data_IF_992802091981
#
_entry.id   IF_992802091981
#
_cell.length_a   1.000
_cell.length_b   1.000
_cell.length_c   1.000
_cell.angle_alpha   90.00
_cell.angle_beta   90.00
_cell.angle_gamma   90.00
#
_symmetry.space_group_name_H-M   'P 1'
#
loop_
_entity.id
_entity.type
_entity.pdbx_description
1 polymer ?
#
# COMPACT_ATOMS: atom_id res chain seq x y z
N UNK A 1 12.35 -35.77 28.18
CA UNK A 1 13.62 -34.64 27.49
C UNK A 1 13.43 -33.83 26.62
N UNK A 2 12.76 -32.93 26.95
CA UNK A 2 12.68 -31.14 26.16
C UNK A 2 13.84 -30.30 26.20
N UNK A 3 14.21 -29.83 25.07
CA UNK A 3 15.59 -29.43 24.59
C UNK A 3 14.92 -28.29 23.33
N UNK A 4 15.15 -27.17 24.81
CA UNK A 4 14.39 -25.47 24.00
C UNK A 4 15.81 -25.36 23.46
N UNK A 5 15.44 -24.91 22.16
CA UNK A 5 16.49 -24.29 21.07
C UNK A 5 16.37 -22.53 21.13
N UNK A 6 17.02 -21.99 21.37
CA UNK A 6 17.54 -20.02 21.16
C UNK A 6 18.23 -20.20 19.72
N UNK A 7 17.59 -19.66 18.84
CA UNK A 7 18.42 -18.69 17.74
C UNK A 7 18.36 -17.89 18.25
N UNK A 8 19.98 -17.19 18.09
CA UNK A 8 20.42 -15.90 18.28
C UNK A 8 21.08 -15.90 16.85
N UNK A 9 19.84 -14.85 15.80
CA UNK A 9 20.38 -14.42 14.98
C UNK A 9 20.81 -13.16 14.36
N UNK A 10 22.39 -12.65 14.48
CA UNK A 10 22.98 -11.67 14.85
C UNK A 10 22.90 -11.87 12.86
N UNK A 11 22.26 -9.98 12.38
CA UNK A 11 22.28 -10.01 11.15
C UNK A 11 22.70 -8.06 11.32
N UNK A 12 24.45 -8.67 10.72
CA UNK A 12 24.97 -7.62 10.11
C UNK A 12 24.34 -7.23 8.52
N UNK A 13 23.40 -6.20 8.46
CA UNK A 13 23.03 -5.21 7.26
C UNK A 13 23.94 -4.24 7.31
N UNK A 14 24.21 -4.52 5.89
CA UNK A 14 25.34 -3.19 5.76
C UNK A 14 24.38 -1.92 5.47
N UNK A 15 25.03 -0.88 5.74
CA UNK A 15 24.62 0.68 5.94
C UNK A 15 24.54 0.63 4.49
N UNK A 16 23.41 1.20 4.24
CA UNK A 16 22.85 2.19 2.83
C UNK A 16 22.87 3.50 3.59
N UNK A 17 23.88 4.14 2.61
CA UNK A 17 23.99 5.40 2.95
C UNK A 17 22.77 6.06 2.70
N UNK A 18 22.42 7.34 3.17
CA UNK A 18 21.65 8.50 2.49
C UNK A 18 22.54 9.77 2.81
N UNK A 19 21.73 10.30 1.63
CA UNK A 19 22.91 11.32 1.50
C UNK A 19 22.95 12.40 2.23
N UNK A 20 23.87 13.15 2.84
CA UNK A 20 23.78 14.14 3.57
C UNK A 20 23.86 15.53 2.66
N UNK A 21 22.89 15.91 4.09
CA UNK A 21 22.59 17.72 3.93
C UNK A 21 23.45 18.07 4.78
N UNK A 22 24.37 18.52 4.79
CA UNK A 22 25.39 19.27 5.82
C UNK A 22 24.26 20.84 6.04
N UNK A 23 23.44 20.05 7.01
CA UNK A 23 22.87 20.97 8.00
C UNK A 23 24.32 21.21 9.14
N UNK A 24 24.05 22.37 9.83
CA UNK A 24 25.13 23.14 10.28
C UNK A 24 24.74 22.34 11.79
N UNK A 25 26.09 22.61 12.74
CA UNK A 25 25.65 21.79 14.22
C UNK A 25 24.51 22.69 15.27
N UNK A 26 24.11 23.77 15.10
CA UNK A 26 23.16 24.24 15.84
C UNK A 26 22.06 23.97 15.14
N UNK A 27 21.39 23.78 14.14
CA UNK A 27 20.45 22.73 13.92
C UNK A 27 19.95 21.77 13.97
N UNK A 28 21.20 20.76 14.18
CA UNK A 28 20.78 19.43 15.01
C UNK A 28 20.67 19.38 15.97
N UNK A 29 21.40 19.89 17.29
CA UNK A 29 21.21 20.04 18.39
C UNK A 29 19.66 20.65 18.56
N UNK A 30 19.21 21.48 18.03
CA UNK A 30 17.90 22.19 18.54
C UNK A 30 16.54 21.09 18.18
N UNK A 31 17.48 20.31 17.06
CA UNK A 31 16.30 19.12 16.74
C UNK A 31 16.06 17.80 17.96
N UNK A 32 17.47 17.16 18.17
CA UNK A 32 17.83 16.68 19.12
C UNK A 32 17.13 16.58 20.44
N UNK A 33 16.85 18.22 20.98
CA UNK A 33 16.15 18.33 21.89
C UNK A 33 14.24 18.59 22.22
N UNK A 34 13.92 17.98 20.91
CA UNK A 34 12.18 17.95 20.66
C UNK A 34 12.06 16.01 20.10
N UNK A 35 12.94 15.44 20.74
CA UNK A 35 12.64 14.10 20.87
C UNK A 35 12.59 13.48 22.22
N UNK A 36 12.00 14.58 23.10
CA UNK A 36 10.88 14.15 24.02
C UNK A 36 10.24 13.76 24.00
N UNK A 37 10.20 12.40 24.83
CA UNK A 37 8.93 11.33 24.61
C UNK A 37 7.52 11.65 24.18
N UNK A 38 7.12 11.58 22.45
CA UNK A 38 6.13 11.66 22.10
C UNK A 38 4.90 10.90 23.32
N UNK A 39 4.08 11.89 24.03
CA UNK A 39 3.35 11.25 25.18
C UNK A 39 2.42 10.59 24.10
N UNK A 40 2.01 11.41 22.91
CA UNK A 40 0.79 10.80 21.91
C UNK A 40 1.99 10.84 20.58
N UNK A 41 0.94 10.13 19.36
CA UNK A 41 1.66 9.51 18.45
C UNK A 41 1.71 11.05 17.58
N UNK A 42 2.66 10.91 16.35
CA UNK A 42 2.47 11.59 15.30
C UNK A 42 1.50 11.09 14.70
N UNK A 43 0.77 12.15 13.46
CA UNK A 43 -0.87 11.43 12.81
C UNK A 43 0.06 10.79 11.44
N UNK A 44 1.36 10.89 10.86
CA UNK A 44 2.75 10.59 10.16
C UNK A 44 2.84 9.44 10.13
N UNK A 45 3.07 9.23 11.61
CA UNK A 45 3.80 8.01 12.02
C UNK A 45 5.56 7.98 12.36
N UNK A 46 5.75 9.83 11.55
CA UNK A 46 7.15 9.88 12.01
C UNK A 46 8.00 9.90 13.36
N UNK A 47 9.25 9.78 13.48
CA UNK A 47 9.74 9.64 15.15
C UNK A 47 8.73 8.71 15.76
N UNK A 48 8.11 7.54 15.35
CA UNK A 48 8.04 6.32 16.21
C UNK A 48 9.54 5.55 16.54
N UNK A 49 9.46 5.35 15.46
CA UNK A 49 11.85 5.10 16.04
C UNK A 49 12.53 5.95 16.20
N UNK A 50 13.50 5.97 17.64
CA UNK A 50 14.48 7.14 17.83
C UNK A 50 15.49 6.93 17.43
N UNK A 51 16.10 5.87 16.51
CA UNK A 51 17.13 6.28 15.92
C UNK A 51 17.17 7.20 14.75
N UNK A 52 17.81 7.80 15.25
CA UNK A 52 18.24 9.66 13.39
C UNK A 52 18.51 9.23 12.51
N UNK A 53 18.43 7.70 11.94
CA UNK A 53 18.70 7.24 10.69
C UNK A 53 17.46 6.57 10.68
N UNK A 54 16.44 6.44 10.95
CA UNK A 54 15.24 5.27 10.99
C UNK A 54 13.74 6.19 11.35
N UNK A 55 14.30 8.08 11.58
CA UNK A 55 13.22 8.62 12.50
C UNK A 55 11.64 8.39 11.21
N UNK A 56 12.14 8.26 9.89
CA UNK A 56 10.57 8.04 8.73
C UNK A 56 9.70 6.06 8.16
N UNK A 57 11.04 5.72 8.93
CA UNK A 57 10.25 4.13 9.17
C UNK A 57 8.88 3.67 9.76
N UNK A 58 7.92 3.20 8.72
CA UNK A 58 6.90 3.27 8.96
C UNK A 58 5.85 4.56 9.04
N UNK A 59 6.36 5.81 8.43
CA UNK A 59 5.58 6.96 8.64
C UNK A 59 4.70 7.31 7.05
N UNK A 60 3.70 7.38 6.71
CA UNK A 60 2.79 7.94 6.12
C UNK A 60 3.86 8.06 4.41
N UNK A 61 3.33 7.72 3.59
CA UNK A 61 4.19 8.88 2.39
C UNK A 61 5.63 7.50 1.79
N UNK A 62 5.86 6.74 2.34
CA UNK A 62 6.82 6.03 2.77
C UNK A 62 6.53 4.95 1.54
N UNK A 63 8.14 4.63 1.07
CA UNK A 63 7.97 3.47 -0.13
C UNK A 63 8.12 1.78 0.95
N UNK A 64 7.44 0.96 -0.06
CA UNK A 64 6.92 -0.47 0.69
C UNK A 64 8.37 -1.02 0.61
N UNK A 65 8.82 -1.74 1.45
CA UNK A 65 9.92 -2.37 1.81
C UNK A 65 9.37 -3.98 0.72
N UNK A 66 11.03 -4.26 0.69
CA UNK A 66 11.06 -5.39 -0.56
C UNK A 66 11.08 -6.62 0.40
N UNK A 67 10.99 -7.66 0.37
CA UNK A 67 10.90 -9.33 0.81
C UNK A 67 10.66 -10.21 -0.05
N UNK A 68 10.60 -10.86 -1.32
CA UNK A 68 12.19 -10.70 -1.82
C UNK A 68 12.37 -9.28 -2.78
N UNK A 69 13.71 -9.36 -3.74
CA UNK A 69 14.13 -8.18 -4.49
C UNK A 69 12.59 -8.60 -5.70
N UNK A 70 12.84 -6.57 -6.18
CA UNK A 70 12.68 -6.38 -7.59
C UNK A 70 11.76 -7.99 -8.61
N UNK A 71 11.31 -7.91 -9.00
CA UNK A 71 10.99 -8.66 -10.30
C UNK A 71 10.12 -7.98 -11.58
N UNK A 72 11.13 -7.08 -12.40
CA UNK A 72 10.29 -5.96 -13.39
C UNK A 72 10.81 -6.87 -14.84
N UNK A 73 10.46 -7.32 -16.02
CA UNK A 73 10.77 -7.52 -16.95
C UNK A 73 12.31 -7.01 -17.81
N UNK A 74 12.65 -5.45 -16.86
CA UNK A 74 13.76 -4.61 -17.80
C UNK A 74 14.86 -4.44 -15.94
N UNK A 75 14.04 -5.26 -14.89
CA UNK A 75 14.71 -5.06 -13.75
C UNK A 75 14.42 -3.89 -13.03
N UNK A 76 13.90 -3.16 -13.54
CA UNK A 76 13.76 -1.78 -13.32
C UNK A 76 12.36 -0.68 -13.02
N UNK A 77 11.13 -1.64 -13.88
CA UNK A 77 9.97 -0.53 -13.68
C UNK A 77 8.51 -1.38 -15.02
N UNK A 78 9.41 -2.41 -16.24
CA UNK A 78 8.44 -3.15 -16.89
C UNK A 78 7.52 -4.10 -16.34
N UNK A 79 6.45 -4.06 -16.10
CA UNK A 79 5.75 -5.39 -15.40
C UNK A 79 5.57 -6.34 -16.66
N UNK A 80 6.29 -7.67 -15.80
CA UNK A 80 5.79 -8.74 -16.96
C UNK A 80 3.98 -8.90 -17.54
N UNK A 81 4.05 -8.96 -18.43
CA UNK A 81 2.45 -9.19 -19.35
C UNK A 81 2.21 -10.73 -20.42
N UNK A 82 1.68 -11.01 -20.67
CA UNK A 82 1.07 -12.15 -21.64
C UNK A 82 1.34 -11.38 -22.81
N UNK A 83 2.51 -12.39 -23.15
CA UNK A 83 2.98 -12.37 -24.80
C UNK A 83 4.16 -11.46 -25.09
N UNK A 84 5.31 -10.77 -23.57
CA UNK A 84 6.27 -10.53 -23.53
C UNK A 84 7.24 -11.33 -22.97
N UNK A 85 6.70 -12.02 -21.86
CA UNK A 85 7.78 -13.05 -20.75
C UNK A 85 6.66 -14.07 -20.68
N UNK A 86 6.55 -14.69 -21.81
CA UNK A 86 5.56 -15.93 -21.30
C UNK A 86 4.35 -16.10 -20.48
N UNK A 87 4.23 -15.13 -19.38
CA UNK A 87 3.15 -14.92 -18.16
C UNK A 87 1.58 -15.22 -18.87
N UNK A 88 1.16 -16.11 -17.87
CA UNK A 88 -0.34 -16.45 -18.61
C UNK A 88 -1.12 -14.54 -18.38
N UNK A 89 -2.16 -14.53 -18.88
CA UNK A 89 -2.67 -13.67 -18.48
C UNK A 89 -3.43 -13.84 -17.43
N UNK A 90 -3.85 -12.49 -16.73
CA UNK A 90 -4.49 -12.74 -15.10
C UNK A 90 -6.14 -13.31 -15.23
N UNK A 91 -6.85 -13.03 -16.18
CA UNK A 91 -8.22 -13.23 -16.19
C UNK A 91 -8.09 -14.35 -16.54
N UNK A 92 -7.39 -15.14 -17.24
CA UNK A 92 -7.09 -16.54 -17.76
C UNK A 92 -7.02 -17.37 -16.53
N UNK A 93 -5.86 -16.87 -15.78
CA UNK A 93 -5.51 -17.36 -14.62
C UNK A 93 -6.91 -17.34 -13.78
N UNK A 94 -7.44 -16.37 -13.27
CA UNK A 94 -8.89 -15.70 -12.65
C UNK A 94 -9.95 -17.10 -12.99
N UNK A 95 -10.21 -17.18 -14.37
CA UNK A 95 -11.42 -18.37 -14.56
C UNK A 95 -10.57 -19.83 -14.41
N UNK A 96 -9.41 -20.21 -14.35
CA UNK A 96 -9.14 -21.90 -14.31
C UNK A 96 -8.75 -22.20 -12.79
N UNK A 97 -8.35 -20.97 -12.01
CA UNK A 97 -8.30 -21.36 -10.26
C UNK A 97 -9.43 -21.00 -9.48
N UNK A 98 -9.96 -19.66 -9.88
CA UNK A 98 -10.81 -19.35 -8.71
C UNK A 98 -12.19 -19.42 -9.28
N UNK A 99 -12.54 -19.75 -10.72
CA UNK A 99 -13.87 -20.20 -10.85
C UNK A 99 -14.45 -21.55 -10.67
N UNK A 100 -15.16 -21.39 -10.11
CA UNK A 100 -16.13 -23.11 -9.51
C UNK A 100 -17.14 -22.75 -10.27
N UNK A 101 -16.99 -24.21 -11.31
CA UNK A 101 -17.85 -24.46 -12.42
C UNK A 101 -19.29 -25.12 -11.91
N UNK A 102 -18.84 -25.42 -10.77
CA UNK A 102 -20.54 -26.54 -10.04
C UNK A 102 -21.26 -25.23 -10.05
N UNK A 103 -22.62 -25.24 -10.35
CA UNK A 103 -23.78 -24.44 -10.47
C UNK A 103 -23.95 -24.19 -9.01
N UNK A 104 -23.58 -25.40 -7.96
CA UNK A 104 -24.15 -25.05 -6.52
C UNK A 104 -22.84 -24.46 -6.40
N UNK A 105 -22.00 -24.59 -6.46
CA UNK A 105 -20.78 -23.29 -5.43
C UNK A 105 -21.37 -21.81 -5.35
N UNK A 106 -22.60 -21.20 -5.96
CA UNK A 106 -23.19 -20.10 -5.19
C UNK A 106 -24.14 -20.56 -3.79
N UNK A 107 -23.94 -21.87 -3.54
CA UNK A 107 -24.09 -22.21 -2.14
C UNK A 107 -23.44 -22.02 -1.26
N UNK A 108 -24.30 -22.08 -0.21
CA UNK A 108 -23.39 -21.40 1.17
C UNK A 108 -21.83 -22.32 1.64
N UNK A 109 -20.92 -21.51 1.51
CA UNK A 109 -19.49 -22.36 1.54
C UNK A 109 -19.36 -21.89 3.12
N UNK A 110 -18.69 -22.49 3.89
CA UNK A 110 -18.70 -22.62 5.29
C UNK A 110 -17.52 -22.64 5.81
N UNK A 111 -17.39 -21.66 6.36
CA UNK A 111 -15.64 -21.66 7.34
C UNK A 111 -15.45 -23.17 7.92
N UNK A 112 -14.79 -24.08 7.46
CA UNK A 112 -14.57 -25.05 8.66
C UNK A 112 -14.02 -24.86 9.83
N UNK A 113 -13.57 -23.49 9.86
CA UNK A 113 -13.12 -23.01 11.73
C UNK A 113 -14.02 -22.65 12.11
N UNK A 114 -15.41 -22.61 11.49
CA UNK A 114 -16.56 -21.67 12.10
C UNK A 114 -16.71 -20.17 12.78
N UNK A 115 -15.70 -19.61 12.18
CA UNK A 115 -15.55 -18.19 12.12
C UNK A 115 -16.32 -17.54 11.49
N UNK A 116 -16.62 -15.86 12.29
CA UNK A 116 -17.94 -15.28 11.76
C UNK A 116 -17.20 -14.82 10.40
N UNK A 117 -18.23 -13.63 9.60
CA UNK A 117 -17.77 -12.86 8.65
C UNK A 117 -17.15 -11.95 9.29
N UNK A 118 -17.33 -11.55 10.61
CA UNK A 118 -16.34 -10.53 10.85
C UNK A 118 -15.17 -10.36 10.87
N UNK A 119 -14.65 -11.98 10.77
CA UNK A 119 -12.90 -11.64 10.73
C UNK A 119 -12.43 -11.52 9.40
N UNK A 120 -12.99 -11.07 8.51
CA UNK A 120 -12.40 -10.86 7.00
C UNK A 120 -12.92 -9.50 6.93
N UNK A 121 -13.94 -9.19 7.86
CA UNK A 121 -14.06 -7.90 7.61
C UNK A 121 -13.59 -6.92 8.30
N UNK A 122 -12.70 -7.43 9.62
CA UNK A 122 -11.74 -7.17 10.70
C UNK A 122 -10.54 -7.10 9.86
N UNK A 123 -9.92 -8.08 9.55
CA UNK A 123 -8.98 -8.06 8.03
C UNK A 123 -9.15 -6.76 7.16
N UNK A 124 -9.77 -7.04 6.59
CA UNK A 124 -9.90 -5.53 5.43
C UNK A 124 -10.00 -4.01 6.70
N UNK A 125 -10.50 -3.78 7.62
CA UNK A 125 -10.47 -2.70 8.07
C UNK A 125 -8.99 -2.33 8.63
N UNK A 126 -8.36 -3.84 9.27
CA UNK A 126 -6.90 -4.06 9.74
C UNK A 126 -5.78 -3.73 8.58
N UNK A 127 -6.42 -3.79 7.12
CA UNK A 127 -5.81 -3.54 5.86
C UNK A 127 -5.52 -1.96 5.66
N UNK A 128 -6.62 -1.69 5.73
CA UNK A 128 -6.82 -0.08 5.95
C UNK A 128 -6.02 1.00 6.52
N UNK A 129 -5.80 0.18 8.05
CA UNK A 129 -4.99 0.93 8.95
C UNK A 129 -3.43 0.95 8.58
N UNK A 130 -2.63 -0.51 7.73
CA UNK A 130 -1.56 -0.12 7.92
C UNK A 130 -0.98 -0.20 6.29
N UNK A 131 -1.60 -0.38 5.27
CA UNK A 131 -1.04 0.18 3.93
C UNK A 131 -2.07 0.85 2.77
N UNK A 132 -2.11 1.75 2.29
CA UNK A 132 -3.05 2.21 0.76
C UNK A 132 -1.84 2.31 -0.44
N UNK A 133 -2.17 1.67 -1.19
CA UNK A 133 -1.23 2.18 -2.44
C UNK A 133 -1.94 2.91 -3.32
N UNK A 134 -1.76 3.92 -3.79
CA UNK A 134 -2.77 5.34 -4.73
C UNK A 134 -2.24 4.40 -6.08
N UNK A 135 -3.86 4.71 -6.49
CA UNK A 135 -2.91 4.54 -8.38
C UNK A 135 -2.56 6.28 -8.50
N UNK A 136 -1.40 6.58 -9.40
CA UNK A 136 -1.11 7.71 -9.94
C UNK A 136 -1.46 8.45 -10.83
N UNK A 137 -1.47 9.87 -10.08
CA UNK A 137 -1.09 11.18 -11.08
C UNK A 137 -0.40 11.16 -11.76
N UNK A 138 0.61 10.44 -12.67
CA UNK A 138 1.90 10.93 -12.89
C UNK A 138 1.58 11.50 -14.52
N UNK A 139 1.92 13.08 -13.49
CA UNK A 139 2.15 14.28 -15.18
C UNK A 139 3.34 13.90 -15.44
N UNK A 140 3.52 12.99 -16.36
CA UNK A 140 4.70 12.63 -17.19
C UNK A 140 4.53 12.57 -18.38
N UNK A 141 3.04 13.38 -18.65
CA UNK A 141 2.62 13.74 -20.20
C UNK A 141 2.50 12.40 -21.13
N UNK A 142 2.34 11.30 -20.56
CA UNK A 142 1.96 9.96 -21.19
C UNK A 142 0.60 9.56 -21.13
N UNK A 143 0.01 10.59 -20.37
CA UNK A 143 -1.58 10.43 -20.37
C UNK A 143 -2.05 11.70 -19.86
N UNK A 144 -3.26 11.96 -20.66
CA UNK A 144 -4.64 13.29 -20.31
C UNK A 144 -5.27 13.11 -19.09
N UNK A 145 -5.04 12.31 -17.85
CA UNK A 145 -5.27 11.62 -17.02
C UNK A 145 -4.37 11.93 -15.78
N UNK A 146 -2.88 11.52 -15.67
CA UNK A 146 -2.50 11.57 -14.97
C UNK A 146 -2.52 9.87 -15.00
N UNK A 147 -2.74 8.82 -15.34
CA UNK A 147 -2.57 7.40 -14.81
C UNK A 147 -1.34 6.61 -15.54
N UNK A 148 -1.23 5.75 -15.20
CA UNK A 148 -0.43 4.89 -15.81
C UNK A 148 -1.17 3.57 -16.49
N UNK A 149 -1.83 3.74 -17.54
CA UNK A 149 -2.89 2.32 -17.85
C UNK A 149 -2.00 0.93 -17.99
N UNK A 150 -2.45 -0.55 -17.44
CA UNK A 150 -2.14 -1.49 -17.77
C UNK A 150 -3.55 -2.64 -18.03
N UNK A 151 -4.06 -2.34 -18.42
CA UNK A 151 -5.40 -2.74 -18.64
C UNK A 151 -5.12 -4.41 -19.00
N UNK A 152 -6.10 -5.16 -18.47
CA UNK A 152 -6.18 -6.92 -18.57
C UNK A 152 -6.60 -7.06 -19.97
N UNK A 153 -6.44 -7.97 -20.82
CA UNK A 153 -6.62 -8.51 -21.74
C UNK A 153 -8.02 -9.26 -21.39
N UNK A 154 -8.80 -9.37 -21.69
CA UNK A 154 -9.83 -10.56 -21.64
C UNK A 154 -9.98 -11.60 -23.04
N UNK A 155 -9.97 -12.69 -22.45
CA UNK A 155 -9.50 -14.06 -23.32
C UNK A 155 -10.76 -13.73 -24.23
N UNK A 156 -11.15 -14.11 -25.59
CA UNK A 156 -11.68 -14.15 -26.25
C UNK A 156 -13.01 -15.39 -26.05
N UNK A 157 -14.30 -15.08 -26.02
CA UNK A 157 -15.40 -16.17 -25.15
C UNK A 157 -15.26 -15.63 -24.15
N UNK A 158 -14.81 -14.75 -23.47
CA UNK A 158 -14.88 -15.09 -21.82
C UNK A 158 -16.50 -14.72 -21.59
N UNK A 159 -16.93 -15.65 -20.51
CA UNK A 159 -18.21 -15.82 -20.63
C UNK A 159 -18.73 -14.34 -20.11
N UNK A 160 -17.97 -13.71 -18.71
CA UNK A 160 -18.79 -12.57 -18.52
C UNK A 160 -18.24 -11.24 -19.25
N UNK A 161 -17.11 -11.58 -19.81
CA UNK A 161 -17.06 -10.10 -19.89
C UNK A 161 -16.53 -9.85 -21.94
N UNK A 162 -16.70 -10.83 -22.51
CA UNK A 162 -16.57 -11.32 -23.80
C UNK A 162 -17.22 -12.38 -24.31
N UNK A 163 -18.65 -12.83 -24.05
CA UNK A 163 -19.47 -13.80 -24.25
C UNK A 163 -18.96 -13.60 -26.27
N UNK A 164 -19.28 -13.01 -26.86
CA UNK A 164 -19.59 -13.12 -28.61
C UNK A 164 -17.94 -13.18 -29.05
N UNK A 165 -17.05 -13.45 -28.70
CA UNK A 165 -15.71 -13.98 -28.73
C UNK A 165 -15.25 -12.69 -29.59
N UNK A 166 -14.86 -11.51 -29.78
CA UNK A 166 -14.85 -10.39 -30.31
C UNK A 166 -13.33 -10.13 -30.30
N UNK A 167 -12.54 -10.79 -28.90
CA UNK A 167 -11.36 -10.46 -28.51
C UNK A 167 -10.73 -9.41 -28.65
N UNK A 168 -11.31 -8.13 -28.31
CA UNK A 168 -11.17 -6.60 -28.17
C UNK A 168 -11.57 -6.23 -26.66
N UNK A 169 -11.97 -6.87 -26.05
CA UNK A 169 -12.55 -6.35 -24.62
C UNK A 169 -11.28 -6.43 -23.65
N UNK A 170 -11.58 -5.47 -22.80
CA UNK A 170 -10.36 -5.11 -22.12
C UNK A 170 -10.80 -4.66 -20.22
N UNK A 171 -10.33 -5.34 -18.94
CA UNK A 171 -10.97 -4.70 -18.12
C UNK A 171 -9.79 -3.04 -17.62
N UNK A 172 -10.40 -2.45 -17.07
CA UNK A 172 -9.96 -1.18 -16.58
C UNK A 172 -8.50 -1.28 -15.58
N UNK A 173 -7.16 -1.48 -16.13
CA UNK A 173 -6.51 -1.23 -14.64
C UNK A 173 -5.52 0.00 -15.27
N UNK A 174 -4.81 0.24 -13.94
CA UNK A 174 -3.64 1.53 -13.63
C UNK A 174 -2.74 1.03 -12.52
N UNK A 175 -1.22 1.58 -13.11
CA UNK A 175 -0.59 1.10 -12.55
C UNK A 175 0.17 1.89 -11.09
N UNK A 176 0.23 1.52 -9.98
CA UNK A 176 0.10 2.19 -8.83
C UNK A 176 1.11 3.08 -8.45
N UNK A 177 0.92 4.38 -7.94
CA UNK A 177 2.11 5.61 -7.51
C UNK A 177 3.31 5.04 -7.12
N UNK A 178 4.35 5.65 -7.45
CA UNK A 178 5.71 4.79 -7.28
C UNK A 178 6.47 6.35 -6.85
N UNK A 179 7.51 6.35 -6.63
CA UNK A 179 9.08 6.59 -6.31
C UNK A 179 10.32 5.62 -6.88
N UNK A 180 11.24 6.65 -7.75
CA UNK A 180 12.50 5.63 -8.30
C UNK A 180 13.72 5.62 -6.92
N UNK A 181 13.66 4.60 -6.70
CA UNK A 181 14.97 4.64 -6.00
C UNK A 181 16.01 3.54 -6.76
N UNK A 182 17.43 4.19 -6.93
CA UNK A 182 18.51 3.06 -7.28
C UNK A 182 17.71 3.01 -8.58
N UNK A 183 17.38 3.86 -9.68
CA UNK A 183 17.03 3.36 -11.01
C UNK A 183 15.83 2.10 -11.29
N UNK A 184 15.61 1.51 -9.82
CA UNK A 184 14.29 0.77 -9.57
C UNK A 184 12.50 1.42 -9.10
N UNK A 185 11.61 1.11 -9.81
CA UNK A 185 10.43 1.84 -9.16
C UNK A 185 10.18 1.10 -8.40
N UNK A 186 9.48 1.48 -6.92
CA UNK A 186 9.00 1.06 -5.58
C UNK A 186 7.34 2.33 -5.61
N UNK A 187 6.82 1.36 -5.25
CA UNK A 187 5.29 1.49 -4.51
C UNK A 187 5.28 2.66 -3.00
N UNK A 188 4.47 3.33 -3.24
CA UNK A 188 4.52 4.32 -2.25
C UNK A 188 2.83 3.64 -1.13
N UNK A 189 3.08 3.54 0.32
CA UNK A 189 2.42 3.47 1.14
C UNK A 189 1.88 4.99 1.38
N UNK A 190 0.83 5.32 0.86
CA UNK A 190 0.24 6.41 1.49
C UNK A 190 -0.08 6.67 2.96
N UNK A 191 -0.63 5.35 3.41
CA UNK A 191 -0.69 5.35 5.28
C UNK A 191 0.39 5.03 6.31
N UNK A 192 0.53 4.76 7.20
CA UNK A 192 1.43 5.07 8.07
C UNK A 192 1.05 3.50 8.39
N UNK A 193 2.92 2.12 8.30
CA UNK A 193 2.91 0.92 8.60
C UNK A 193 2.75 0.68 9.52
N UNK A 194 1.95 1.33 11.15
CA UNK A 194 1.71 1.01 12.11
C UNK A 194 0.02 0.76 12.28
N UNK A 195 -0.29 -0.68 13.35
CA UNK A 195 -1.21 -0.30 13.98
C UNK A 195 -1.35 1.36 14.52
N UNK A 196 -2.53 1.96 14.24
CA UNK A 196 -2.43 3.11 15.41
C UNK A 196 -3.79 4.00 14.82
N UNK A 197 -4.59 2.92 14.42
CA UNK A 197 -5.92 3.35 13.99
C UNK A 197 -5.83 4.50 13.03
N UNK A 198 -4.73 4.75 12.22
CA UNK A 198 -4.76 5.77 11.37
C UNK A 198 -5.82 5.67 9.78
N UNK A 199 -6.54 4.51 10.15
CA UNK A 199 -7.93 4.32 9.63
C UNK A 199 -8.92 5.52 10.10
N UNK A 200 -9.05 5.65 11.13
CA UNK A 200 -10.09 6.38 11.95
C UNK A 200 -9.32 7.65 12.34
N UNK A 201 -8.21 8.12 11.92
CA UNK A 201 -7.75 9.45 12.78
C UNK A 201 -7.35 10.10 11.55
N UNK A 202 -6.89 9.20 10.86
CA UNK A 202 -6.05 10.09 8.94
C UNK A 202 -4.62 9.90 9.43
N UNK A 203 -3.83 9.58 8.15
CA UNK A 203 -2.04 9.54 8.06
C UNK A 203 -1.35 10.53 7.99
N UNK A 204 -1.62 12.21 8.01
CA UNK A 204 -1.69 13.39 7.89
C UNK A 204 -2.25 13.94 8.78
N UNK A 205 -1.89 15.55 8.89
CA UNK A 205 -2.71 16.56 9.94
C UNK A 205 -3.36 16.84 9.71
N UNK A 206 -3.72 17.21 8.32
CA UNK A 206 -4.41 17.50 7.43
C UNK A 206 -5.59 17.08 7.39
N UNK A 207 -5.58 15.76 7.30
CA UNK A 207 -7.14 15.11 7.39
C UNK A 207 -7.13 14.60 8.68
N UNK A 208 -6.47 14.56 9.63
CA UNK A 208 -6.87 14.52 11.36
C UNK A 208 -7.19 15.75 11.36
N UNK A 209 -6.99 17.21 11.36
CA UNK A 209 -7.65 18.30 12.00
C UNK A 209 -8.78 18.22 10.83
N UNK A 210 -9.36 17.67 9.62
CA UNK A 210 -10.01 17.24 9.15
C UNK A 210 -11.70 16.65 9.54
N UNK A 211 -10.75 15.67 10.33
CA UNK A 211 -12.02 14.77 11.14
C UNK A 211 -12.65 14.97 12.31
N UNK A 212 -11.58 16.30 13.07
CA UNK A 212 -12.33 16.39 14.43
C UNK A 212 -13.25 17.23 14.15
N UNK A 213 -14.22 17.22 15.39
CA UNK A 213 -15.68 17.99 15.24
C UNK A 213 -15.22 19.65 15.42
N UNK A 214 -14.13 20.28 15.52
CA UNK A 214 -13.74 21.36 15.76
C UNK A 214 -14.06 22.31 16.99
N UNK A 215 -15.43 21.33 18.03
CA UNK A 215 -15.37 21.73 19.11
C UNK A 215 -14.35 21.66 20.53
N UNK A 216 -14.15 21.81 21.47
CA UNK A 216 -13.50 21.84 22.75
C UNK A 216 -14.23 20.65 23.34
N UNK A 217 -14.29 19.80 22.89
CA UNK A 217 -15.23 18.51 23.21
C UNK A 217 -14.05 17.22 22.63
N UNK A 218 -12.91 17.19 21.93
CA UNK A 218 -11.89 16.25 21.84
C UNK A 218 -12.71 15.34 21.04
N UNK A 219 -13.97 15.36 20.20
CA UNK A 219 -14.86 14.47 19.53
C UNK A 219 -13.92 14.24 17.76
N UNK A 220 -14.54 13.37 17.05
CA UNK A 220 -14.29 13.62 15.78
C UNK A 220 -15.87 14.16 15.18
N UNK A 221 -15.89 14.58 14.18
CA UNK A 221 -16.80 15.14 13.49
C UNK A 221 -18.09 14.40 13.28
N UNK A 222 -19.19 14.24 13.20
CA UNK A 222 -20.02 13.35 13.16
C UNK A 222 -20.87 13.36 10.92
N UNK A 223 -20.28 14.38 10.75
CA UNK A 223 -20.20 14.87 9.70
C UNK A 223 -18.69 14.76 8.40
N UNK A 224 -19.25 14.02 7.49
CA UNK A 224 -18.59 13.66 6.67
C UNK A 224 -17.95 14.81 5.50
N UNK A 225 -16.31 14.78 6.50
CA UNK A 225 -15.45 15.74 5.48
C UNK A 225 -15.11 15.02 4.10
N UNK A 226 -15.57 15.47 3.37
CA UNK A 226 -15.20 15.41 1.81
C UNK A 226 -13.93 16.35 1.81
N UNK A 227 -12.50 15.59 1.60
CA UNK A 227 -11.39 15.58 0.68
C UNK A 227 -12.29 16.37 -0.08
N UNK A 228 -11.90 17.90 -0.28
CA UNK A 228 -12.43 18.55 -2.17
C UNK A 228 -10.67 18.20 -2.22
N UNK A 229 -10.31 17.21 -3.01
CA UNK A 229 -9.74 16.72 -4.31
C UNK A 229 -10.10 17.20 -5.01
N UNK A 230 -9.45 18.02 -6.66
CA UNK A 230 -10.07 17.88 -7.65
C UNK A 230 -10.20 16.37 -8.36
N UNK A 231 -11.82 16.60 -8.44
CA UNK A 231 -12.27 15.48 -9.24
C UNK A 231 -14.01 15.59 -9.31
N UNK A 232 -14.36 16.67 -10.32
CA UNK A 232 -15.07 16.66 -11.53
C UNK A 232 -14.50 15.77 -12.73
#
# INVERSE_FOLDING_TARGET
MRSTWVFLVLLSMGQAAFGDAVLTDSLLANRAYLYERQEFRSHTGESNNLDPKRLYWGSSNSMILRFPVTSYLDGKAEPFDCGRDCRLNPRLISNNVLFDPDPKASERVDSPLNISDFFWVWGQFLDHDIVLTPVDKVDNGRSKEGREPFPILVPPGDPAFDPNGIGVEQLPFSRSKFRVYDGVRFQINENTAFIDASVVYGSDEKRANALRSKLPDGRLSPYLTMSRGPHR
#
